data_IF_639921931893
#
_entry.id   IF_639921931893
#
_cell.length_a   1.000
_cell.length_b   1.000
_cell.length_c   1.000
_cell.angle_alpha   90.00
_cell.angle_beta   90.00
_cell.angle_gamma   90.00
#
_symmetry.space_group_name_H-M   'P 1'
#
loop_
_entity.id
_entity.type
_entity.pdbx_description
1 polymer ?
#
# COMPACT_ATOMS: atom_id res chain seq x y z
N UNK A 1 -16.66 3.38 23.11
CA UNK A 1 -17.62 3.34 22.17
C UNK A 1 -19.23 3.18 23.21
N UNK A 2 -18.96 4.27 24.12
CA UNK A 2 -20.77 3.94 25.33
C UNK A 2 -21.20 5.39 24.77
N UNK A 3 -21.02 6.16 23.70
CA UNK A 3 -21.48 7.77 23.48
C UNK A 3 -22.11 7.12 22.17
N UNK A 4 -22.24 6.30 21.18
CA UNK A 4 -23.46 5.96 20.59
C UNK A 4 -23.37 4.31 20.91
N UNK A 5 -24.83 3.72 20.18
CA UNK A 5 -24.91 2.76 20.32
C UNK A 5 -26.71 2.55 19.97
N UNK A 6 -26.58 1.41 19.26
CA UNK A 6 -27.77 0.91 17.97
C UNK A 6 -28.60 -0.10 18.42
N UNK A 7 -29.91 -0.44 19.07
CA UNK A 7 -30.73 -1.32 19.14
C UNK A 7 -31.09 -1.93 17.89
N UNK A 8 -31.29 -3.45 17.94
CA UNK A 8 -31.52 -4.16 16.54
C UNK A 8 -30.97 -3.77 15.77
N UNK A 9 -29.66 -3.76 15.70
CA UNK A 9 -28.21 -3.53 14.71
C UNK A 9 -26.71 -3.76 15.39
N UNK A 10 -25.80 -3.07 14.84
CA UNK A 10 -24.80 -2.81 15.85
C UNK A 10 -23.65 -1.67 14.33
N UNK A 11 -23.59 -0.60 15.59
CA UNK A 11 -22.17 -0.02 15.08
C UNK A 11 -20.83 -0.90 14.50
N UNK A 12 -20.38 -1.00 13.30
CA UNK A 12 -19.34 -1.39 12.95
C UNK A 12 -18.23 -0.54 13.20
N UNK A 13 -18.39 0.93 13.13
CA UNK A 13 -17.14 1.79 13.38
C UNK A 13 -17.80 3.24 13.63
N UNK A 14 -16.57 3.87 14.22
CA UNK A 14 -17.15 5.55 14.63
C UNK A 14 -15.93 6.08 14.18
N UNK A 15 -15.53 6.81 13.28
CA UNK A 15 -14.39 7.41 13.36
C UNK A 15 -15.36 9.03 12.96
N UNK A 16 -13.74 9.94 13.39
CA UNK A 16 -13.71 11.06 13.23
C UNK A 16 -13.27 11.02 11.79
N UNK A 17 -15.02 12.33 11.10
CA UNK A 17 -14.71 12.77 9.74
C UNK A 17 -13.49 13.04 9.28
N UNK A 18 -13.24 12.80 7.79
CA UNK A 18 -12.13 12.95 6.87
C UNK A 18 -12.91 13.79 5.72
N UNK A 19 -12.26 15.01 5.65
CA UNK A 19 -12.56 16.47 4.58
C UNK A 19 -11.73 16.73 3.70
N UNK A 20 -11.63 16.10 2.78
CA UNK A 20 -11.06 16.68 1.42
C UNK A 20 -11.42 17.79 0.93
N UNK A 21 -10.53 18.68 0.07
CA UNK A 21 -10.98 19.58 -0.74
C UNK A 21 -12.35 19.67 -1.91
N UNK A 22 -12.79 18.78 -1.67
CA UNK A 22 -14.20 18.35 -2.60
C UNK A 22 -14.10 19.54 -3.81
N UNK A 23 -14.14 20.90 -3.49
CA UNK A 23 -14.28 22.03 -4.10
C UNK A 23 -13.12 22.08 -4.60
N UNK A 24 -12.54 22.11 -6.06
CA UNK A 24 -10.68 21.82 -6.30
C UNK A 24 -10.51 20.73 -5.95
N UNK A 25 -10.64 19.77 -5.97
CA UNK A 25 -10.21 18.35 -5.41
C UNK A 25 -9.11 17.90 -6.86
N UNK A 26 -9.62 17.91 -8.11
CA UNK A 26 -8.65 17.38 -9.47
C UNK A 26 -7.35 18.39 -9.81
N UNK A 27 -7.66 19.46 -8.54
CA UNK A 27 -6.59 20.56 -8.74
C UNK A 27 -5.72 20.27 -7.92
N UNK A 28 -5.94 19.54 -7.02
CA UNK A 28 -4.81 18.79 -5.67
C UNK A 28 -3.81 18.04 -6.06
N UNK A 29 -3.07 17.93 -5.46
CA UNK A 29 -1.76 17.28 -5.31
C UNK A 29 -1.94 15.62 -4.70
N UNK A 30 -1.10 14.66 -5.67
CA UNK A 30 -0.95 13.17 -5.19
C UNK A 30 -1.05 13.38 -3.58
N UNK A 31 -1.90 12.29 -3.14
CA UNK A 31 -1.59 11.70 -1.77
C UNK A 31 -1.63 12.82 -0.70
N UNK A 32 -2.30 13.59 -1.29
CA UNK A 32 -3.14 14.64 -0.12
C UNK A 32 -3.97 14.05 0.72
N UNK A 33 -3.57 14.13 2.22
CA UNK A 33 -3.89 13.96 3.65
C UNK A 33 -5.24 14.49 3.83
N UNK A 34 -6.40 14.15 4.16
CA UNK A 34 -7.71 14.65 4.44
C UNK A 34 -6.98 15.59 5.44
N UNK A 35 -8.07 16.84 6.17
CA UNK A 35 -7.73 16.93 7.47
C UNK A 35 -9.00 16.51 8.16
N UNK A 36 -8.93 15.95 9.39
CA UNK A 36 -9.75 15.53 10.47
C UNK A 36 -11.17 16.36 10.76
N UNK A 37 -12.34 16.65 11.21
CA UNK A 37 -12.72 16.98 11.20
C UNK A 37 -13.01 16.99 12.74
N UNK A 38 -13.04 18.09 13.59
CA UNK A 38 -13.05 18.09 15.13
C UNK A 38 -14.49 18.15 15.52
N UNK A 39 -15.69 17.90 15.29
CA UNK A 39 -17.00 17.83 15.62
C UNK A 39 -17.77 16.98 14.94
N UNK A 40 -16.81 16.24 13.79
CA UNK A 40 -18.18 14.98 13.18
C UNK A 40 -17.38 14.11 12.99
N UNK A 41 -18.26 12.73 13.63
CA UNK A 41 -18.20 11.68 13.57
C UNK A 41 -18.62 10.92 12.23
N UNK A 42 -18.05 10.17 11.40
CA UNK A 42 -18.81 9.29 10.45
C UNK A 42 -19.10 7.64 11.23
N UNK A 43 -20.50 7.28 11.35
CA UNK A 43 -20.56 6.14 12.26
C UNK A 43 -20.87 5.31 10.88
N UNK A 44 -20.80 4.05 10.75
CA UNK A 44 -20.88 2.61 10.07
C UNK A 44 -21.44 2.04 11.22
N UNK A 45 -22.65 1.35 10.51
CA UNK A 45 -23.37 0.62 10.73
C UNK A 45 -24.65 -0.74 10.04
N UNK A 46 -24.84 -1.57 10.94
CA UNK A 46 -25.90 -2.57 10.51
C UNK A 46 -27.21 -2.45 11.04
N UNK A 47 -28.57 -2.29 10.42
CA UNK A 47 -30.02 -2.50 11.42
C UNK A 47 -31.08 -2.92 10.88
N UNK A 48 -31.95 -3.10 11.41
CA UNK A 48 -33.22 -3.18 10.95
C UNK A 48 -33.49 -1.49 10.91
N UNK A 49 -34.73 -1.74 9.85
CA UNK A 49 -35.39 0.09 9.56
C UNK A 49 -36.11 0.70 11.06
N UNK A 50 -36.25 -0.52 11.98
CA UNK A 50 -37.14 0.26 13.03
C UNK A 50 -36.22 -0.04 14.51
N UNK A 51 -34.58 -0.13 13.90
CA UNK A 51 -33.72 0.27 15.25
C UNK A 51 -33.57 1.86 15.60
N UNK A 52 -33.49 2.07 16.69
CA UNK A 52 -32.80 3.57 17.23
C UNK A 52 -31.20 3.56 17.56
N UNK A 53 -30.85 4.60 17.18
CA UNK A 53 -29.76 5.01 17.91
C UNK A 53 -29.58 5.24 19.49
N UNK A 54 -28.89 5.47 20.59
CA UNK A 54 -28.75 5.77 21.53
C UNK A 54 -27.50 6.82 21.75
N UNK A 55 -27.59 8.10 22.11
CA UNK A 55 -26.46 8.89 22.27
C UNK A 55 -26.33 9.39 23.49
N UNK A 56 -25.09 9.77 24.07
CA UNK A 56 -25.11 10.25 25.10
C UNK A 56 -25.93 11.37 26.00
N UNK A 57 -26.13 10.98 27.01
CA UNK A 57 -27.43 11.51 27.32
C UNK A 57 -28.60 11.61 27.51
N UNK A 58 -28.96 10.46 27.03
CA UNK A 58 -30.09 9.48 27.12
C UNK A 58 -31.07 9.82 25.92
N UNK A 59 -30.09 10.60 25.01
CA UNK A 59 -31.35 11.05 23.41
C UNK A 59 -31.51 9.31 22.80
N UNK A 60 -32.71 9.28 22.20
CA UNK A 60 -32.99 8.63 21.10
C UNK A 60 -33.39 8.83 19.57
N UNK A 61 -33.19 8.22 18.62
CA UNK A 61 -33.73 8.33 17.34
C UNK A 61 -33.72 7.48 16.51
N UNK A 62 -34.75 7.33 16.44
CA UNK A 62 -35.34 6.06 15.44
C UNK A 62 -34.58 6.57 14.04
N UNK A 63 -34.47 5.07 13.36
CA UNK A 63 -33.74 5.20 11.95
C UNK A 63 -34.05 5.85 11.00
N UNK A 64 -35.65 5.73 11.16
CA UNK A 64 -36.43 6.38 9.78
C UNK A 64 -36.72 7.87 10.25
N UNK A 65 -36.13 8.57 11.02
CA UNK A 65 -36.39 9.78 11.60
C UNK A 65 -35.58 10.58 11.30
N UNK A 66 -33.64 10.31 10.74
CA UNK A 66 -32.81 10.80 10.54
C UNK A 66 -32.90 11.89 9.21
N UNK A 67 -33.93 11.45 8.78
CA UNK A 67 -33.82 12.69 8.01
C UNK A 67 -34.81 14.00 8.22
N UNK A 68 -35.74 13.71 8.96
CA UNK A 68 -36.67 14.72 9.92
C UNK A 68 -36.09 15.67 10.63
N UNK A 69 -34.69 15.54 11.22
CA UNK A 69 -34.78 16.18 12.47
C UNK A 69 -33.13 17.29 12.51
N UNK A 70 -32.94 17.66 11.17
CA UNK A 70 -31.56 18.46 10.81
C UNK A 70 -31.43 20.19 11.79
N UNK A 71 -32.74 20.34 12.45
CA UNK A 71 -32.39 21.85 12.70
C UNK A 71 -33.28 22.18 13.94
N UNK A 72 -32.46 22.80 15.26
CA UNK A 72 -32.50 23.03 16.15
C UNK A 72 -32.35 22.43 17.31
N UNK A 73 -30.53 22.42 17.27
CA UNK A 73 -29.81 22.43 18.59
C UNK A 73 -29.45 21.30 19.28
N UNK A 74 -28.84 20.32 19.11
CA UNK A 74 -27.52 20.23 20.16
C UNK A 74 -27.06 18.63 19.69
N UNK A 75 -27.22 17.99 18.72
CA UNK A 75 -26.44 17.09 18.15
C UNK A 75 -27.46 16.70 16.49
N UNK A 76 -26.49 16.91 15.54
CA UNK A 76 -27.33 17.02 13.52
C UNK A 76 -26.58 15.13 13.52
N UNK A 77 -27.83 14.27 13.50
CA UNK A 77 -27.57 12.99 12.80
C UNK A 77 -28.04 13.57 11.29
N UNK A 78 -26.86 12.95 10.28
CA UNK A 78 -26.88 13.98 8.79
C UNK A 78 -27.09 11.88 8.34
N UNK A 79 -27.56 11.54 6.94
CA UNK A 79 -28.09 10.12 6.55
C UNK A 79 -26.68 10.57 5.58
N UNK A 80 -25.65 9.24 5.66
CA UNK A 80 -24.63 9.74 4.63
C UNK A 80 -25.44 8.50 3.81
N UNK A 81 -25.64 8.84 1.98
CA UNK A 81 -25.81 8.15 1.16
C UNK A 81 -25.17 6.41 1.21
N UNK A 82 -25.86 5.33 1.27
CA UNK A 82 -24.81 4.54 0.94
C UNK A 82 -24.70 3.78 -0.89
N UNK A 83 -23.23 3.25 0.09
CA UNK A 83 -22.28 2.67 -1.30
C UNK A 83 -23.04 1.37 -1.63
N UNK A 84 -24.15 0.96 -2.33
CA UNK A 84 -25.04 0.39 -3.00
C UNK A 84 -24.93 0.11 -4.24
N UNK A 85 -24.48 0.70 -5.50
CA UNK A 85 -24.47 1.03 -6.51
C UNK A 85 -23.14 0.10 -6.99
N UNK A 86 -23.09 -0.93 -7.09
CA UNK A 86 -21.90 -1.65 -7.62
C UNK A 86 -21.53 -1.30 -9.31
N UNK A 87 -20.19 -1.03 -9.14
CA UNK A 87 -19.76 -0.72 -10.86
C UNK A 87 -18.36 -0.61 -10.68
N UNK A 88 -17.98 -1.31 -12.20
CA UNK A 88 -16.96 -1.86 -12.71
C UNK A 88 -16.08 -1.10 -12.62
N UNK A 89 -14.64 -0.41 -12.44
CA UNK A 89 -13.97 0.59 -12.69
C UNK A 89 -12.84 0.24 -13.81
N UNK A 90 -12.34 0.54 -14.92
CA UNK A 90 -11.05 -0.11 -15.64
C UNK A 90 -10.32 1.29 -15.66
N UNK A 91 -9.02 0.68 -15.60
CA UNK A 91 -8.29 2.14 -15.95
C UNK A 91 -6.95 1.49 -16.96
N UNK A 92 -6.85 2.46 -17.93
CA UNK A 92 -6.91 2.16 -19.01
C UNK A 92 -5.43 2.97 -19.39
N UNK A 93 -4.35 2.67 -20.45
CA UNK A 93 -3.69 3.69 -21.06
C UNK A 93 -4.34 4.52 -22.43
N UNK A 94 -3.73 5.48 -22.63
CA UNK A 94 -4.10 6.26 -23.49
C UNK A 94 -3.47 5.56 -24.83
N UNK A 95 -4.28 6.00 -25.99
CA UNK A 95 -3.52 5.45 -27.37
C UNK A 95 -3.59 3.90 -27.51
N UNK A 96 -3.47 3.00 -26.59
CA UNK A 96 -3.36 1.87 -26.40
C UNK A 96 -4.58 1.12 -26.28
N UNK A 97 -5.44 1.75 -25.41
CA UNK A 97 -6.59 1.12 -24.42
C UNK A 97 -6.73 -0.21 -23.39
N UNK A 98 -4.92 -0.74 -23.52
CA UNK A 98 -4.28 -1.64 -22.77
C UNK A 98 -4.84 -1.15 -21.22
N UNK A 99 -5.53 -2.24 -20.44
CA UNK A 99 -5.57 -2.45 -19.30
C UNK A 99 -4.50 -2.37 -18.26
N UNK A 100 -3.71 -1.30 -17.41
CA UNK A 100 -3.01 -1.42 -16.65
C UNK A 100 -3.38 -1.14 -14.79
N UNK A 101 -1.71 -1.49 -14.17
CA UNK A 101 -2.11 -1.53 -13.03
C UNK A 101 -1.83 -0.64 -12.42
N UNK A 102 -2.56 0.22 -11.02
CA UNK A 102 -2.65 1.14 -10.69
C UNK A 102 -2.37 1.17 -9.37
N UNK A 103 -1.95 2.02 -8.39
CA UNK A 103 -2.78 2.59 -7.28
C UNK A 103 -4.18 3.49 -7.18
N UNK A 104 -4.87 3.23 -6.73
CA UNK A 104 -6.51 3.72 -6.92
C UNK A 104 -6.54 3.97 -5.19
N UNK A 105 -7.50 5.38 -5.08
CA UNK A 105 -8.12 6.06 -4.27
C UNK A 105 -9.60 6.43 -4.44
N UNK A 106 -10.17 6.24 -3.88
CA UNK A 106 -11.91 6.54 -4.18
C UNK A 106 -12.39 7.05 -2.24
N UNK A 107 -13.30 8.00 -2.97
CA UNK A 107 -13.86 8.59 -1.50
C UNK A 107 -15.22 9.00 -2.20
N UNK A 108 -16.44 8.75 -1.03
CA UNK A 108 -17.56 9.90 -1.23
C UNK A 108 -17.38 10.94 -0.69
N UNK A 109 -18.67 11.48 -0.77
CA UNK A 109 -18.10 13.20 -0.34
C UNK A 109 -18.52 13.50 0.80
N UNK A 110 -18.94 12.74 1.94
CA UNK A 110 -18.55 13.16 3.58
C UNK A 110 -16.80 12.46 3.68
N UNK A 111 -15.92 12.23 2.87
CA UNK A 111 -14.71 11.81 3.00
C UNK A 111 -14.07 10.37 3.39
N UNK A 112 -15.40 9.39 3.62
CA UNK A 112 -15.44 8.07 3.90
C UNK A 112 -14.82 7.45 2.66
N UNK A 113 -14.15 6.08 2.80
CA UNK A 113 -13.18 5.30 1.98
C UNK A 113 -13.88 4.58 1.36
N UNK A 114 -13.93 4.50 0.20
CA UNK A 114 -14.72 3.45 -0.47
C UNK A 114 -13.95 2.46 -1.35
N UNK A 115 -13.51 0.97 -0.43
CA UNK A 115 -12.62 0.17 -1.28
C UNK A 115 -13.29 -0.55 -2.11
N UNK A 116 -12.65 -1.26 -2.84
CA UNK A 116 -13.17 -2.46 -3.54
C UNK A 116 -13.63 -3.46 -2.95
N UNK A 117 -14.61 -4.04 -3.26
CA UNK A 117 -15.13 -5.39 -2.85
C UNK A 117 -14.59 -6.48 -2.38
N UNK A 118 -13.40 -6.37 -2.70
CA UNK A 118 -12.27 -7.24 -2.47
C UNK A 118 -11.18 -6.91 -2.08
N UNK A 119 -11.39 -5.58 -1.38
CA UNK A 119 -9.90 -4.77 -0.30
C UNK A 119 -10.42 -4.61 1.10
N UNK A 120 -9.98 -4.22 1.81
CA UNK A 120 -10.25 -4.00 3.21
C UNK A 120 -10.85 -2.10 3.32
N UNK A 121 -11.77 -2.51 3.77
CA UNK A 121 -12.31 -1.14 4.23
C UNK A 121 -11.55 -0.39 5.58
N UNK A 122 -10.60 -1.37 6.35
CA UNK A 122 -10.22 -0.47 7.34
C UNK A 122 -8.83 -1.46 7.61
N UNK A 123 -7.79 -0.95 6.12
CA UNK A 123 -6.70 -1.52 6.57
C UNK A 123 -5.86 -1.18 7.70
N UNK A 124 -5.05 -1.59 8.55
CA UNK A 124 -4.19 -2.09 9.82
C UNK A 124 -2.54 -1.63 8.91
N UNK A 125 -1.91 -0.78 9.50
CA UNK A 125 -0.79 -0.09 8.70
C UNK A 125 0.32 -1.02 9.65
N UNK A 126 0.09 -1.76 10.77
CA UNK A 126 0.92 -1.83 12.04
C UNK A 126 1.31 -3.35 11.13
N UNK A 127 2.88 -3.58 12.00
CA UNK A 127 3.43 -4.72 11.24
C UNK A 127 2.76 -5.91 11.40
N UNK A 128 2.71 -6.81 10.31
CA UNK A 128 2.29 -8.16 10.42
C UNK A 128 0.71 -8.05 10.59
N UNK A 129 0.28 -7.08 10.88
CA UNK A 129 -1.36 -6.97 11.13
C UNK A 129 -2.53 -7.10 9.85
N UNK A 130 -2.11 -6.91 8.74
CA UNK A 130 -2.43 -6.80 7.28
C UNK A 130 -1.82 -7.67 6.34
N UNK A 131 -2.21 -8.29 4.80
CA UNK A 131 -1.37 -8.58 4.22
C UNK A 131 -2.10 -8.61 2.90
N UNK A 132 -2.90 -7.54 2.44
CA UNK A 132 -3.11 -6.67 1.50
C UNK A 132 -2.97 -6.19 0.55
N UNK A 133 -3.04 -5.69 -0.65
CA UNK A 133 -2.14 -4.66 -1.44
C UNK A 133 -2.88 -2.89 -1.03
N UNK A 134 -3.26 -3.00 0.31
CA UNK A 134 -3.59 -1.63 0.52
C UNK A 134 -2.29 -0.37 0.51
N UNK A 135 -2.76 0.52 0.68
CA UNK A 135 -1.67 1.68 0.54
C UNK A 135 -1.75 2.42 1.63
N UNK A 136 -1.24 2.62 3.00
CA UNK A 136 -2.04 3.88 3.91
C UNK A 136 -0.69 5.31 3.97
N UNK A 137 -1.12 6.28 3.66
CA UNK A 137 -0.45 7.18 3.68
C UNK A 137 -1.16 8.25 4.49
N UNK A 138 -0.84 8.17 5.66
CA UNK A 138 -1.68 8.65 7.25
C UNK A 138 -3.48 8.24 7.34
N UNK A 139 -4.18 9.29 6.84
CA UNK A 139 -5.71 8.85 6.76
C UNK A 139 -6.04 8.72 5.22
N UNK A 140 -4.74 9.11 4.26
CA UNK A 140 -5.58 8.38 2.97
C UNK A 140 -4.97 7.42 2.48
N UNK A 141 -6.16 6.96 1.85
CA UNK A 141 -6.04 5.32 2.12
C UNK A 141 -6.11 4.57 0.23
N UNK A 142 -5.52 4.09 -0.20
CA UNK A 142 -5.24 3.53 -1.29
C UNK A 142 -5.09 2.17 -1.13
N UNK A 143 -5.70 1.44 -2.69
CA UNK A 143 -4.96 0.20 -2.95
C UNK A 143 -4.96 -0.37 -3.95
N UNK A 144 -3.67 -0.99 -4.60
CA UNK A 144 -3.48 -1.34 -5.40
C UNK A 144 -4.44 -2.17 -6.57
N UNK A 145 -4.67 -1.79 -7.68
CA UNK A 145 -5.18 -3.07 -8.19
C UNK A 145 -4.79 -3.26 -9.46
N UNK A 146 -4.94 -4.32 -10.41
CA UNK A 146 -4.56 -4.73 -11.81
C UNK A 146 -4.73 -3.93 -12.59
N UNK A 147 -5.79 -2.73 -12.43
CA UNK A 147 -6.34 -1.95 -13.56
C UNK A 147 -7.78 -2.00 -13.58
N UNK A 148 -8.36 -3.18 -12.58
CA UNK A 148 -10.00 -3.32 -12.65
C UNK A 148 -9.73 -3.52 -11.43
N UNK A 149 -11.02 -2.62 -10.91
CA UNK A 149 -11.91 -3.07 -9.35
C UNK A 149 -13.19 -2.93 -9.73
N UNK A 150 -14.05 -3.50 -9.06
CA UNK A 150 -15.33 -3.84 -8.45
C UNK A 150 -15.35 -2.87 -7.29
N UNK A 151 -16.68 -1.70 -7.30
CA UNK A 151 -16.64 -0.66 -6.34
C UNK A 151 -17.85 -0.82 -5.94
N UNK A 152 -19.07 -0.65 -4.31
CA UNK A 152 -19.91 -0.07 -4.44
C UNK A 152 -19.75 1.38 -4.19
N UNK A 153 -20.68 1.91 -4.84
CA UNK A 153 -20.71 3.69 -5.10
C UNK A 153 -22.03 4.36 -4.56
N UNK A 154 -22.52 5.31 -3.34
CA UNK A 154 -23.00 5.71 -3.25
C UNK A 154 -23.61 6.60 -4.74
N UNK A 155 -24.81 6.89 -4.74
CA UNK A 155 -25.24 8.15 -5.78
C UNK A 155 -25.01 9.40 -5.75
N UNK A 156 -24.52 10.11 -6.73
CA UNK A 156 -24.11 11.63 -6.40
C UNK A 156 -22.65 11.22 -6.67
N UNK A 157 -21.95 12.25 -5.97
CA UNK A 157 -20.55 12.86 -5.91
C UNK A 157 -19.89 11.64 -5.71
N UNK A 158 -18.24 10.68 -6.77
CA UNK A 158 -17.60 10.03 -6.05
C UNK A 158 -15.51 10.96 -6.65
N UNK A 159 -14.76 10.74 -5.35
CA UNK A 159 -13.71 11.30 -5.76
C UNK A 159 -12.61 10.30 -6.22
N UNK A 160 -12.35 10.33 -7.52
CA UNK A 160 -10.97 8.90 -8.39
C UNK A 160 -9.69 9.89 -7.80
N UNK A 161 -9.09 9.18 -7.27
CA UNK A 161 -6.95 9.47 -7.74
C UNK A 161 -6.79 8.25 -8.43
N UNK A 162 -5.79 8.52 -9.04
CA UNK A 162 -5.08 7.28 -9.72
C UNK A 162 -3.86 7.74 -10.24
N UNK A 163 -2.68 6.56 -9.49
CA UNK A 163 -1.49 7.15 -9.85
C UNK A 163 -0.48 5.97 -10.35
N UNK A 164 0.05 6.32 -11.29
CA UNK A 164 1.31 5.28 -11.90
C UNK A 164 2.33 5.61 -11.97
N UNK A 165 3.23 5.46 -11.12
CA UNK A 165 5.29 5.87 -11.03
C UNK A 165 5.28 7.38 -11.26
N UNK A 166 6.11 7.94 -11.97
CA UNK A 166 6.62 8.65 -12.36
C UNK A 166 6.02 9.14 -13.62
N UNK A 167 6.27 8.38 -14.77
CA UNK A 167 5.81 8.09 -16.52
C UNK A 167 4.41 8.82 -16.21
N UNK A 168 3.65 8.65 -15.39
CA UNK A 168 2.20 8.65 -15.73
C UNK A 168 1.72 10.04 -15.06
N UNK A 169 1.04 10.42 -15.68
CA UNK A 169 0.29 12.17 -14.80
C UNK A 169 -0.39 11.63 -13.93
N UNK A 170 -0.56 11.82 -12.61
CA UNK A 170 -1.50 11.55 -11.50
C UNK A 170 -2.94 11.97 -12.15
N UNK A 171 -3.98 11.00 -12.10
CA UNK A 171 -5.42 11.38 -12.57
C UNK A 171 -6.28 11.49 -11.01
N UNK A 172 -6.67 12.66 -10.99
CA UNK A 172 -8.09 12.84 -9.76
C UNK A 172 -9.16 13.96 -11.02
N UNK A 173 -10.31 13.14 -10.38
CA UNK A 173 -11.41 12.76 -10.94
C UNK A 173 -12.46 13.02 -10.48
N UNK A 174 -13.49 13.84 -10.41
CA UNK A 174 -14.80 13.54 -9.66
C UNK A 174 -15.81 13.18 -10.77
N UNK A 175 -16.77 12.12 -10.42
CA UNK A 175 -17.88 11.33 -11.13
C UNK A 175 -19.11 11.43 -10.09
N UNK A 176 -20.03 11.48 -11.52
CA UNK A 176 -21.16 11.40 -10.79
C UNK A 176 -21.73 10.42 -11.00
N UNK A 177 -22.40 9.03 -9.89
CA UNK A 177 -22.73 8.04 -9.72
C UNK A 177 -24.62 7.96 -10.13
N UNK A 178 -24.90 7.16 -11.19
CA UNK A 178 -26.50 7.33 -11.17
C UNK A 178 -26.77 6.51 -11.04
N UNK A 179 -28.14 5.51 -10.87
CA UNK A 179 -28.93 4.31 -10.89
C UNK A 179 -27.94 3.19 -11.93
N UNK A 180 -28.03 4.08 -13.27
CA UNK A 180 -27.22 3.37 -14.50
C UNK A 180 -26.14 3.35 -14.95
N UNK A 181 -25.29 3.79 -13.78
CA UNK A 181 -23.46 3.85 -13.94
C UNK A 181 -23.30 2.21 -13.63
N UNK A 182 -23.19 2.01 -14.01
CA UNK A 182 -22.33 0.23 -14.11
C UNK A 182 -21.10 0.10 -14.33
N UNK A 183 -20.28 1.35 -15.22
CA UNK A 183 -18.89 0.78 -15.11
C UNK A 183 -18.20 2.69 -15.36
N UNK A 184 -17.34 2.70 -14.89
CA UNK A 184 -16.31 3.87 -15.06
C UNK A 184 -15.10 3.30 -15.83
N UNK A 185 -14.45 4.08 -16.75
CA UNK A 185 -13.31 4.11 -17.43
C UNK A 185 -12.31 4.83 -17.04
N UNK A 186 -11.13 4.76 -16.75
CA UNK A 186 -10.36 6.12 -16.49
C UNK A 186 -9.33 6.09 -17.58
N UNK A 187 -8.96 6.94 -17.97
CA UNK A 187 -7.52 7.02 -18.89
C UNK A 187 -6.72 7.92 -18.21
N UNK A 188 -5.56 6.98 -18.71
CA UNK A 188 -4.19 7.53 -18.11
C UNK A 188 -2.86 8.01 -19.25
N UNK A 189 -2.40 9.14 -19.31
CA UNK A 189 -1.63 9.56 -19.90
C UNK A 189 -0.09 9.50 -19.62
N UNK A 190 0.77 8.69 -21.04
CA UNK A 190 2.36 9.17 -20.09
C UNK A 190 2.55 10.29 -20.33
N UNK A 191 3.20 10.93 -19.50
CA UNK A 191 3.85 12.31 -19.94
C UNK A 191 5.50 12.07 -19.37
N UNK A 192 6.35 10.88 -19.21
CA UNK A 192 7.67 11.04 -19.50
C UNK A 192 7.55 9.98 -20.08
N UNK A 193 8.89 9.81 -20.71
CA UNK A 193 9.40 8.54 -21.76
C UNK A 193 10.42 8.09 -21.50
N UNK A 194 11.04 7.42 -20.28
CA UNK A 194 12.42 7.52 -19.62
C UNK A 194 12.85 6.00 -20.24
N UNK A 195 11.63 4.83 -20.28
CA UNK A 195 11.89 3.69 -20.35
C UNK A 195 12.04 3.82 -22.01
N UNK A 196 11.32 4.30 -22.88
CA UNK A 196 11.93 4.55 -23.97
C UNK A 196 13.32 4.77 -24.51
N UNK A 197 13.97 5.99 -23.63
CA UNK A 197 15.11 6.15 -23.27
C UNK A 197 16.28 5.25 -22.97
N UNK A 198 15.53 4.34 -22.75
CA UNK A 198 16.52 3.03 -22.13
C UNK A 198 16.33 3.09 -20.59
N UNK A 199 16.27 3.91 -19.56
CA UNK A 199 16.58 3.91 -18.15
C UNK A 199 15.33 3.09 -17.68
N UNK A 200 15.82 2.05 -17.07
CA UNK A 200 15.26 1.27 -15.90
C UNK A 200 15.57 2.00 -14.38
N UNK A 201 13.54 1.42 -13.72
CA UNK A 201 13.56 1.84 -12.42
C UNK A 201 13.23 0.40 -11.68
N UNK A 202 14.09 0.36 -10.43
CA UNK A 202 14.71 -0.70 -9.91
C UNK A 202 14.15 -0.04 -8.38
N UNK A 203 13.71 -1.19 -7.57
CA UNK A 203 13.77 -1.02 -5.86
C UNK A 203 14.49 -2.42 -5.06
N UNK A 204 15.66 -1.59 -4.69
CA UNK A 204 16.39 -2.67 -4.28
C UNK A 204 16.07 -3.17 -3.19
N UNK A 205 15.11 -2.79 -2.50
CA UNK A 205 14.90 -2.76 -0.61
C UNK A 205 13.42 -3.05 -0.35
N UNK A 206 12.65 -4.35 -0.55
CA UNK A 206 11.71 -4.79 0.06
C UNK A 206 11.10 -5.69 0.77
N UNK A 207 10.56 -5.08 1.35
CA UNK A 207 9.89 -6.66 2.51
C UNK A 207 8.57 -6.62 2.34
N UNK A 208 8.40 -7.91 3.45
CA UNK A 208 6.69 -7.95 3.58
C UNK A 208 6.14 -8.48 2.79
N UNK A 209 6.55 -8.48 1.49
CA UNK A 209 5.07 -8.46 0.33
C UNK A 209 5.20 -10.43 -0.04
N UNK A 210 4.23 -10.96 -0.91
CA UNK A 210 4.41 -11.92 -1.64
C UNK A 210 4.65 -11.24 -2.81
N UNK A 211 6.07 -12.31 -3.51
CA UNK A 211 6.05 -12.10 -4.69
C UNK A 211 4.98 -11.65 -5.70
N UNK A 212 3.83 -12.33 -5.58
CA UNK A 212 2.97 -11.79 -6.54
C UNK A 212 2.18 -10.49 -5.68
N UNK A 213 2.45 -9.77 -4.85
CA UNK A 213 1.75 -8.90 -4.00
C UNK A 213 2.70 -7.15 -4.82
N UNK A 214 4.24 -7.93 -4.66
CA UNK A 214 5.27 -7.32 -5.34
C UNK A 214 5.21 -6.98 -6.80
N UNK A 215 4.58 -8.03 -7.08
CA UNK A 215 4.87 -7.41 -8.78
C UNK A 215 3.36 -6.46 -8.92
N UNK A 216 2.40 -6.71 -8.19
CA UNK A 216 1.29 -5.77 -8.70
C UNK A 216 1.62 -4.43 -8.05
N UNK A 217 2.57 -4.41 -7.17
CA UNK A 217 2.67 -2.82 -6.16
C UNK A 217 3.69 -2.37 -7.29
N UNK A 218 4.65 -2.95 -7.88
CA UNK A 218 5.90 -2.57 -8.76
C UNK A 218 5.26 -2.13 -10.44
N UNK A 219 4.09 -3.29 -10.54
CA UNK A 219 4.00 -2.86 -11.62
C UNK A 219 3.02 -1.34 -11.75
N UNK A 220 1.56 -1.51 -10.45
CA UNK A 220 1.51 -0.08 -10.17
C UNK A 220 1.98 0.96 -10.05
N UNK A 221 3.21 1.18 -9.55
CA UNK A 221 4.31 2.01 -9.16
C UNK A 221 5.10 2.75 -10.20
N UNK A 222 5.03 1.57 -10.98
CA UNK A 222 6.44 1.70 -12.45
C UNK A 222 7.25 1.10 -11.95
N UNK A 223 7.80 0.68 -11.03
CA UNK A 223 9.22 -0.14 -10.47
C UNK A 223 9.32 -1.13 -11.24
N UNK A 224 10.21 -1.34 -12.44
CA UNK A 224 10.66 -2.39 -13.10
C UNK A 224 11.55 -3.79 -12.68
N UNK A 225 12.19 -3.39 -11.76
CA UNK A 225 12.58 -4.71 -11.20
C UNK A 225 12.45 -4.62 -9.44
N UNK A 226 12.28 -5.01 -8.82
CA UNK A 226 11.43 -5.42 -7.26
C UNK A 226 12.96 -6.45 -6.56
N UNK A 227 13.26 -6.16 -6.06
CA UNK A 227 14.24 -6.56 -5.12
C UNK A 227 13.70 -7.41 -3.16
N UNK A 228 12.97 -8.35 -3.73
CA UNK A 228 11.86 -8.22 -2.54
C UNK A 228 13.13 -9.26 -1.43
N UNK A 229 13.40 -8.66 -0.14
CA UNK A 229 14.17 -9.46 0.68
C UNK A 229 13.98 -9.95 1.38
N UNK A 230 14.12 -11.56 2.16
CA UNK A 230 14.13 -12.25 2.92
C UNK A 230 15.00 -11.68 3.73
N UNK A 231 14.20 -11.65 5.31
CA UNK A 231 15.36 -10.77 6.62
C UNK A 231 14.59 -11.46 7.63
N UNK A 232 15.25 -11.39 8.52
CA UNK A 232 15.32 -11.70 10.20
C UNK A 232 15.00 -10.98 11.44
N UNK A 233 13.62 -10.46 12.01
CA UNK A 233 13.55 -9.47 13.53
C UNK A 233 13.62 -10.63 14.47
N UNK A 234 14.17 -10.83 15.14
CA UNK A 234 14.59 -11.77 16.14
C UNK A 234 14.13 -13.21 15.52
N UNK A 235 13.41 -14.01 16.44
CA UNK A 235 12.69 -15.15 15.93
C UNK A 235 11.43 -14.86 14.47
N UNK A 236 10.95 -13.91 14.30
CA UNK A 236 10.29 -13.40 13.13
C UNK A 236 11.11 -13.63 11.63
N UNK A 237 10.84 -14.61 10.97
CA UNK A 237 11.92 -14.72 9.65
C UNK A 237 10.91 -14.75 8.22
N UNK A 238 11.13 -13.52 7.71
CA UNK A 238 10.25 -13.02 6.26
C UNK A 238 11.05 -13.63 4.98
N UNK A 239 9.85 -14.03 4.06
CA UNK A 239 10.03 -14.32 2.93
C UNK A 239 11.17 -15.69 2.79
N UNK A 240 11.22 -16.11 3.68
CA UNK A 240 12.51 -17.17 3.84
C UNK A 240 12.13 -18.73 3.04
N UNK A 241 10.72 -18.61 3.09
CA UNK A 241 9.79 -19.33 1.60
C UNK A 241 9.78 -19.63 0.61
N UNK A 242 9.97 -17.89 0.03
CA UNK A 242 9.73 -17.65 -1.40
C UNK A 242 11.70 -17.77 -1.52
N UNK A 243 12.42 -17.65 -1.16
CA UNK A 243 13.53 -17.49 -1.29
C UNK A 243 14.31 -19.21 -2.00
N UNK A 244 14.33 -18.98 -3.50
CA UNK A 244 15.04 -20.28 -3.77
C UNK A 244 16.51 -20.00 -4.70
N UNK A 245 16.92 -19.32 -4.67
CA UNK A 245 18.19 -19.05 -5.39
C UNK A 245 17.96 -18.67 -6.97
N UNK A 246 16.77 -18.95 -7.32
CA UNK A 246 16.64 -19.57 -8.87
C UNK A 246 15.44 -18.72 -9.67
N UNK A 247 14.18 -18.72 -9.14
CA UNK A 247 13.22 -17.70 -9.72
C UNK A 247 13.51 -16.27 -9.71
N UNK A 248 13.08 -15.79 -10.83
CA UNK A 248 12.12 -14.47 -11.27
C UNK A 248 11.42 -14.28 -12.17
N UNK A 249 10.28 -13.64 -10.98
CA UNK A 249 8.82 -13.82 -11.18
C UNK A 249 8.68 -12.81 -12.17
N UNK A 250 7.94 -13.48 -13.08
CA UNK A 250 7.13 -12.03 -14.40
C UNK A 250 8.25 -12.41 -15.57
N UNK A 251 9.06 -12.74 -15.57
CA UNK A 251 9.59 -13.25 -16.97
C UNK A 251 9.09 -14.04 -17.72
N UNK A 252 9.73 -13.78 -19.32
CA UNK A 252 8.30 -14.87 -20.64
C UNK A 252 8.78 -15.87 -20.07
N UNK A 253 9.74 -16.49 -19.60
CA UNK A 253 10.10 -17.96 -19.72
C UNK A 253 8.92 -18.50 -18.02
N UNK A 254 8.60 -17.74 -17.35
CA UNK A 254 7.73 -18.19 -16.53
C UNK A 254 6.74 -17.72 -16.26
N UNK A 255 6.03 -17.55 -17.89
CA UNK A 255 4.27 -16.74 -18.34
C UNK A 255 4.34 -15.17 -18.58
N UNK A 256 5.35 -14.87 -17.46
CA UNK A 256 5.24 -13.23 -17.66
C UNK A 256 5.23 -12.29 -18.44
N UNK A 257 5.18 -11.34 -18.73
CA UNK A 257 5.07 -9.85 -19.65
C UNK A 257 7.15 -9.88 -20.30
N UNK A 258 8.04 -10.06 -19.20
CA UNK A 258 9.27 -9.59 -18.94
C UNK A 258 9.41 -7.52 -18.96
N UNK A 259 8.58 -7.30 -18.28
CA UNK A 259 7.92 -5.77 -17.99
C UNK A 259 8.29 -5.53 -16.49
N UNK A 260 7.81 -6.56 -16.17
CA UNK A 260 7.51 -6.08 -14.35
C UNK A 260 8.92 -7.40 -13.84
N UNK A 261 9.88 -7.41 -13.28
CA UNK A 261 10.68 -8.69 -12.19
C UNK A 261 10.49 -8.88 -10.90
N UNK A 262 10.38 -9.54 -10.07
CA UNK A 262 10.65 -9.64 -8.94
C UNK A 262 11.58 -10.70 -8.73
N UNK A 263 12.67 -10.33 -7.83
CA UNK A 263 13.71 -11.86 -7.62
C UNK A 263 13.53 -11.59 -6.01
N UNK A 264 13.71 -12.86 -5.24
CA UNK A 264 13.83 -12.71 -4.30
C UNK A 264 15.13 -12.65 -3.83
N UNK A 265 15.51 -11.91 -2.87
CA UNK A 265 17.18 -11.96 -2.42
C UNK A 265 17.02 -11.72 -0.65
N UNK A 266 18.18 -10.90 -0.64
CA UNK A 266 18.25 -11.05 1.02
C UNK A 266 18.80 -10.06 1.41
N UNK A 267 18.24 -9.61 2.83
CA UNK A 267 18.97 -8.18 3.46
C UNK A 267 19.19 -9.14 4.88
N UNK A 268 20.75 -9.08 5.01
CA UNK A 268 21.44 -9.28 6.37
C UNK A 268 22.10 -8.18 6.96
N UNK A 269 21.94 -8.51 8.59
CA UNK A 269 22.00 -7.79 9.47
C UNK A 269 22.58 -7.88 10.50
N UNK A 270 23.57 -6.56 10.89
CA UNK A 270 23.49 -6.87 12.17
C UNK A 270 23.65 -5.29 12.84
N UNK A 271 23.44 -4.93 14.13
CA UNK A 271 22.63 -4.23 14.90
C UNK A 271 23.61 -2.62 14.29
N UNK A 272 24.91 -3.18 14.85
CA UNK A 272 26.28 -1.78 14.46
C UNK A 272 27.34 -2.63 13.53
N UNK A 273 27.27 -3.35 12.60
CA UNK A 273 28.11 -3.57 11.90
C UNK A 273 27.53 -3.22 10.55
N UNK A 274 26.21 -3.09 10.34
CA UNK A 274 25.94 -2.80 9.43
C UNK A 274 24.49 -3.45 9.07
N UNK A 275 23.53 -3.17 7.85
CA UNK A 275 23.26 -4.21 6.67
C UNK A 275 23.58 -4.27 5.62
N UNK A 276 23.17 -5.08 4.83
CA UNK A 276 23.79 -5.30 3.47
C UNK A 276 22.55 -5.90 2.45
N UNK A 277 21.87 -5.54 1.69
CA UNK A 277 21.22 -5.98 0.71
C UNK A 277 22.10 -6.92 -0.38
N UNK A 278 21.33 -8.15 -0.57
CA UNK A 278 22.15 -8.86 -1.29
C UNK A 278 21.27 -9.62 -2.49
N UNK A 279 21.49 -8.97 -3.86
CA UNK A 279 20.40 -8.84 -4.64
C UNK A 279 21.19 -10.43 -5.95
N UNK A 280 19.88 -10.78 -6.50
CA UNK A 280 20.23 -11.75 -7.78
C UNK A 280 21.17 -12.48 -7.88
N UNK A 281 21.31 -12.99 -6.70
CA UNK A 281 22.58 -14.43 -6.30
C UNK A 281 21.80 -15.43 -6.54
N UNK A 282 22.48 -16.61 -7.12
CA UNK A 282 21.85 -17.55 -7.58
C UNK A 282 22.47 -18.83 -6.85
N UNK A 283 21.74 -19.83 -5.94
CA UNK A 283 22.04 -20.90 -5.69
C UNK A 283 21.73 -21.15 -3.94
N UNK A 284 22.28 -21.13 -3.07
CA UNK A 284 21.85 -21.19 -1.78
C UNK A 284 21.52 -20.18 -0.83
N UNK A 285 20.89 -19.46 -0.10
CA UNK A 285 20.72 -18.56 0.90
C UNK A 285 21.87 -18.47 1.75
N UNK A 286 22.30 -16.71 1.49
CA UNK A 286 23.22 -16.89 2.33
C UNK A 286 23.44 -16.69 3.67
N UNK A 287 23.60 -17.18 4.57
CA UNK A 287 23.30 -17.48 6.25
C UNK A 287 24.72 -17.19 7.08
N UNK A 288 24.09 -16.70 8.50
CA UNK A 288 23.23 -16.50 9.17
C UNK A 288 22.12 -14.90 8.17
N UNK A 289 20.99 -15.39 8.17
CA UNK A 289 20.60 -13.99 8.01
C UNK A 289 20.97 -12.37 8.73
N UNK A 290 20.73 -13.23 10.42
CA UNK A 290 20.88 -11.72 11.20
C UNK A 290 21.92 -12.30 12.25
N UNK A 291 22.83 -11.81 12.53
CA UNK A 291 23.77 -12.17 13.81
C UNK A 291 23.41 -10.74 14.96
N UNK A 292 24.01 -11.00 15.75
CA UNK A 292 24.86 -10.35 16.93
C UNK A 292 23.46 -9.92 18.41
N UNK A 293 21.82 -10.80 18.25
CA UNK A 293 21.28 -10.72 19.28
C UNK A 293 19.76 -9.77 19.04
N UNK A 294 18.88 -10.25 19.82
CA UNK A 294 17.65 -9.65 19.89
C UNK A 294 17.03 -8.41 18.82
N UNK A 295 18.00 -7.22 18.63
CA UNK A 295 17.51 -6.13 17.80
C UNK A 295 17.49 -6.58 16.33
N UNK A 296 18.35 -7.43 15.94
CA UNK A 296 18.02 -8.09 14.73
C UNK A 296 18.01 -9.60 14.60
N UNK A 297 18.63 -10.82 15.19
CA UNK A 297 18.72 -12.03 15.46
C UNK A 297 18.22 -12.68 16.76
N UNK A 298 18.36 -13.77 16.61
CA UNK A 298 16.97 -14.41 17.95
C UNK A 298 18.42 -13.97 19.05
N UNK A 299 17.46 -13.55 20.46
CA UNK A 299 18.27 -13.71 21.65
C UNK A 299 18.83 -15.17 21.95
N UNK A 300 21.03 -14.07 22.18
CA UNK A 300 21.62 -14.65 22.44
C UNK A 300 22.34 -15.70 21.13
N UNK A 301 22.37 -15.21 20.32
CA UNK A 301 22.57 -15.72 18.83
C UNK A 301 24.21 -14.57 19.13
N UNK A 302 25.59 -15.20 18.42
CA UNK A 302 26.77 -14.62 18.21
C UNK A 302 26.35 -12.99 17.11
N UNK A 303 27.80 -12.76 16.87
CA UNK A 303 28.01 -12.22 16.10
C UNK A 303 28.94 -12.96 15.34
N UNK A 304 28.75 -13.38 14.54
CA UNK A 304 29.43 -15.02 13.69
C UNK A 304 29.94 -14.36 12.14
N UNK A 305 28.97 -14.07 11.68
CA UNK A 305 28.85 -12.90 10.23
C UNK A 305 30.09 -11.97 10.42
N UNK A 306 30.45 -11.08 9.32
CA UNK A 306 31.08 -9.70 9.08
C UNK A 306 29.93 -9.53 7.55
N UNK A 307 29.82 -8.03 7.85
CA UNK A 307 29.01 -7.59 6.44
C UNK A 307 29.92 -7.71 5.33
N UNK A 308 31.40 -7.75 5.52
CA UNK A 308 31.86 -8.24 4.12
C UNK A 308 32.15 -9.08 4.09
N UNK A 309 32.14 -10.26 5.03
CA UNK A 309 32.01 -11.77 4.57
C UNK A 309 30.74 -11.61 3.61
N UNK A 310 29.60 -11.40 4.16
CA UNK A 310 28.31 -12.02 3.22
C UNK A 310 28.42 -10.93 1.73
N UNK A 311 28.63 -9.58 1.66
CA UNK A 311 29.25 -9.67 0.62
C UNK A 311 29.94 -10.19 -0.58
N UNK A 312 31.30 -10.53 0.41
CA UNK A 312 31.89 -11.97 -0.60
C UNK A 312 31.51 -13.06 -1.61
N UNK A 313 30.32 -13.63 -0.10
CA UNK A 313 29.50 -15.21 -0.58
C UNK A 313 28.76 -14.41 -1.39
N UNK A 314 27.92 -13.21 -1.73
CA UNK A 314 27.07 -12.71 -2.94
C UNK A 314 27.82 -12.51 -4.01
N UNK A 315 28.83 -11.82 -4.36
CA UNK A 315 29.27 -11.75 -5.39
C UNK A 315 30.31 -13.44 -6.03
N UNK A 316 30.43 -14.19 -5.52
CA UNK A 316 31.11 -15.35 -5.41
C UNK A 316 29.66 -16.45 -6.05
N UNK A 317 28.52 -15.45 -5.83
CA UNK A 317 27.19 -16.43 -6.31
C UNK A 317 26.94 -15.45 -7.53
N UNK A 318 27.46 -14.54 -7.78
CA UNK A 318 26.99 -13.69 -9.11
C UNK A 318 25.95 -12.70 -9.14
N UNK A 319 25.62 -12.32 -7.58
CA UNK A 319 24.91 -11.30 -6.94
C UNK A 319 25.24 -9.59 -7.19
N UNK A 320 24.37 -9.26 -6.80
CA UNK A 320 24.90 -7.34 -6.33
C UNK A 320 25.07 -6.80 -4.94
N UNK A 321 25.91 -6.34 -4.31
CA UNK A 321 25.76 -6.60 -3.00
C UNK A 321 24.98 -4.33 -2.69
N UNK A 322 24.51 -4.32 -2.32
CA UNK A 322 24.24 -3.01 -2.26
C UNK A 322 23.93 -2.75 -0.49
N UNK A 323 24.63 -1.37 0.19
CA UNK A 323 24.70 -1.06 1.20
C UNK A 323 23.33 -0.26 1.70
N UNK A 324 22.20 -0.64 2.21
CA UNK A 324 21.05 0.00 2.29
C UNK A 324 21.06 1.16 3.40
N UNK A 325 20.05 1.97 3.99
CA UNK A 325 19.78 2.94 4.73
C UNK A 325 21.37 3.70 4.95
N UNK A 326 21.94 3.87 4.05
CA UNK A 326 23.22 4.33 3.84
C UNK A 326 23.19 5.92 4.22
N UNK A 327 24.30 5.84 5.42
CA UNK A 327 25.19 5.41 6.18
C UNK A 327 24.94 4.59 7.47
N UNK A 328 23.92 4.44 7.49
CA UNK A 328 23.48 3.95 9.04
C UNK A 328 23.08 2.44 8.98
N UNK A 329 23.69 1.71 9.98
CA UNK A 329 24.67 1.56 11.16
C UNK A 329 26.35 1.05 10.38
N UNK A 330 27.03 1.95 10.25
CA UNK A 330 28.26 2.59 10.19
C UNK A 330 29.51 1.64 9.69
N UNK A 331 29.78 0.90 10.78
CA UNK A 331 30.79 0.28 11.20
C UNK A 331 31.88 -0.15 10.40
N UNK A 332 30.84 -1.33 9.30
CA UNK A 332 32.07 -2.18 8.55
C UNK A 332 31.51 -1.27 6.92
N UNK A 333 30.64 -0.99 7.04
CA UNK A 333 30.06 0.23 5.33
C UNK A 333 31.23 0.61 4.85
N UNK A 334 32.79 1.32 5.88
CA UNK A 334 34.01 1.70 5.27
C UNK A 334 34.68 0.66 4.80
N UNK A 335 34.22 -0.23 5.38
CA UNK A 335 35.76 -1.30 4.92
C UNK A 335 35.08 -2.03 3.79
N UNK A 336 34.13 -2.67 3.49
CA UNK A 336 33.38 -3.08 2.43
C UNK A 336 33.83 -2.42 1.16
N UNK A 337 33.03 -1.09 1.77
CA UNK A 337 33.17 0.20 0.43
C UNK A 337 34.94 0.07 -0.37
N UNK A 338 35.84 0.10 0.78
CA UNK A 338 37.06 0.14 0.30
C UNK A 338 37.95 -1.23 -0.15
N UNK A 339 37.27 -2.26 -0.05
CA UNK A 339 37.69 -3.46 -0.26
C UNK A 339 37.18 -3.60 -1.86
N UNK A 340 36.02 -2.93 -2.11
CA UNK A 340 35.88 -2.71 -3.53
C UNK A 340 34.54 -4.23 -3.41
N UNK A 341 34.29 -4.53 -2.43
CA UNK A 341 33.07 -5.64 -2.13
C UNK A 341 31.59 -4.97 -2.45
N UNK A 342 31.01 -3.74 -2.13
CA UNK A 342 29.60 -3.02 -2.43
C UNK A 342 30.18 -2.67 -4.09
N UNK A 343 28.54 -2.72 -4.44
CA UNK A 343 28.38 -2.27 -5.62
C UNK A 343 27.61 -0.84 -6.03
N UNK A 344 26.68 -0.73 -4.79
CA UNK A 344 26.17 0.24 -4.60
C UNK A 344 25.54 0.83 -3.15
N UNK A 345 24.90 2.36 -3.08
CA UNK A 345 24.51 2.73 -1.70
C UNK A 345 23.51 2.86 -1.75
N UNK A 346 22.70 3.01 -0.77
CA UNK A 346 20.95 3.60 -0.48
C UNK A 346 21.75 5.33 -0.15
N UNK A 347 20.99 6.67 -0.65
CA UNK A 347 21.41 7.60 -0.15
C UNK A 347 19.91 8.03 0.11
N UNK A 348 18.78 7.90 -0.12
CA UNK A 348 17.40 8.26 0.36
C UNK A 348 16.55 7.07 0.70
#
# INVERSE_FOLDING_TARGET
MSQIELDLGQVIAARPRLVYPNEGWERTRQNLQPKTGSREILVEYAAHDDAEFHLEGGARMALHDLEMRSAESELVLEPVEPADQRVRLFVVEAGTNKVVPVKLHVHGRMGEYLAPIDRSRNPNPLWFENYSPDFCHGNHLATYINGEATIDLPLGEVYVEITKGFEIKPVRKTYTVTPETKQITVEIEKALYWREEGWVTADTHVHFLSPATAMLEGAAEGVNVINLLASQWGELMTNVGDFDGQTTFGTKAAGGTGEFLVRVGTENRQHVLGHISLLGYSGKMILPLCTGGADESAIGDPVDALLTEWAQQCRKQGGLVVLPHFPDPRLENAATIVLGEADAVEIF
#
